data_IF_292634488198
#
_entry.id   IF_292634488198
#
_cell.length_a   1.000
_cell.length_b   1.000
_cell.length_c   1.000
_cell.angle_alpha   90.00
_cell.angle_beta   90.00
_cell.angle_gamma   90.00
#
_symmetry.space_group_name_H-M   'P 1'
#
loop_
_entity.id
_entity.type
_entity.pdbx_description
1 polymer ?
#
# COMPACT_ATOMS: atom_id res chain seq x y z
N UNK A 1 -31.93 2.28 23.55
CA UNK A 1 -31.24 2.57 21.96
C UNK A 1 -32.39 3.13 20.70
N UNK A 2 -33.62 2.31 20.69
CA UNK A 2 -34.10 2.37 19.85
C UNK A 2 -34.93 3.93 19.56
N UNK A 3 -35.41 4.43 20.53
CA UNK A 3 -36.07 5.76 21.36
C UNK A 3 -34.98 7.14 20.68
N UNK A 4 -33.75 7.25 20.70
CA UNK A 4 -32.74 7.85 20.59
C UNK A 4 -32.02 7.95 19.32
N UNK A 5 -32.19 6.62 18.18
CA UNK A 5 -32.15 6.51 16.86
C UNK A 5 -33.01 7.12 16.57
N UNK A 6 -34.49 6.76 16.87
CA UNK A 6 -35.48 7.54 15.89
C UNK A 6 -35.70 9.50 16.37
N UNK A 7 -34.75 9.65 17.31
CA UNK A 7 -34.67 11.49 17.46
C UNK A 7 -33.79 11.63 16.48
N UNK A 8 -32.65 11.11 16.62
CA UNK A 8 -31.22 11.60 16.06
C UNK A 8 -31.20 11.10 14.57
N UNK A 9 -31.83 10.09 14.30
CA UNK A 9 -31.77 9.55 12.96
C UNK A 9 -31.72 10.24 12.06
N UNK A 10 -32.83 11.33 11.50
CA UNK A 10 -32.88 12.80 10.55
C UNK A 10 -30.96 12.92 10.12
N UNK A 11 -30.34 13.10 11.66
CA UNK A 11 -29.00 13.89 11.54
C UNK A 11 -28.45 13.02 10.77
N UNK A 12 -28.66 11.71 10.88
CA UNK A 12 -27.12 10.55 11.12
C UNK A 12 -27.87 10.01 9.44
N UNK A 13 -28.60 10.35 8.80
CA UNK A 13 -28.62 10.08 7.02
C UNK A 13 -27.73 10.85 6.09
N UNK A 14 -27.31 10.01 5.27
CA UNK A 14 -26.27 10.38 4.12
C UNK A 14 -25.30 11.51 5.13
N UNK A 15 -24.51 11.58 5.98
CA UNK A 15 -22.98 11.43 6.54
C UNK A 15 -22.09 11.28 5.75
N UNK A 16 -21.29 11.94 4.72
CA UNK A 16 -20.65 11.88 4.10
C UNK A 16 -19.28 11.45 5.16
N UNK A 17 -18.02 10.69 5.34
CA UNK A 17 -17.18 10.81 5.80
C UNK A 17 -16.33 11.24 4.81
N UNK A 18 -14.85 11.94 4.86
CA UNK A 18 -14.38 12.17 3.81
C UNK A 18 -12.51 12.21 4.77
N UNK A 19 -12.03 10.90 3.96
CA UNK A 19 -10.81 11.00 4.67
C UNK A 19 -9.48 11.28 3.55
N UNK A 20 -8.25 11.64 3.75
CA UNK A 20 -7.19 12.31 3.01
C UNK A 20 -6.57 10.87 2.83
N UNK A 21 -6.40 10.28 3.27
CA UNK A 21 -5.45 8.90 3.24
C UNK A 21 -6.59 7.67 2.64
N UNK A 22 -5.95 7.26 1.19
CA UNK A 22 -6.06 5.34 1.47
C UNK A 22 -5.46 4.46 1.37
N UNK A 23 -5.53 3.00 1.50
CA UNK A 23 -4.65 1.91 1.39
C UNK A 23 -5.50 1.48 0.28
N UNK A 24 -4.43 0.71 -0.65
CA UNK A 24 -4.91 0.20 -2.20
C UNK A 24 -4.54 -0.85 -1.37
N UNK A 25 -6.03 -1.80 -2.04
CA UNK A 25 -5.40 -3.47 -1.55
C UNK A 25 -5.73 -4.09 -2.88
N UNK A 26 -4.98 -4.74 -3.68
CA UNK A 26 -5.82 -5.94 -4.44
C UNK A 26 -5.29 -7.05 -4.34
N UNK A 27 -6.64 -8.04 -5.18
CA UNK A 27 -6.70 -9.30 -5.42
C UNK A 27 -5.62 -10.21 -5.73
N UNK A 28 -5.07 -9.08 -6.43
CA UNK A 28 -4.13 -10.05 -7.84
C UNK A 28 -2.72 -10.15 -6.97
N UNK A 29 -2.53 -9.03 -6.47
CA UNK A 29 -1.31 -9.16 -5.18
C UNK A 29 -1.24 -9.93 -4.41
N UNK A 30 -2.45 -10.12 -3.63
CA UNK A 30 -2.53 -11.26 -2.56
C UNK A 30 -2.69 -12.84 -2.99
N UNK A 31 -3.01 -12.66 -4.40
CA UNK A 31 -3.29 -13.94 -4.68
C UNK A 31 -1.50 -14.67 -5.65
N UNK A 32 -1.42 -13.78 -6.14
CA UNK A 32 0.51 -13.36 -6.16
C UNK A 32 1.17 -14.25 -5.63
N UNK A 33 1.11 -13.29 -4.08
CA UNK A 33 2.05 -13.25 -2.80
C UNK A 33 1.57 -14.63 -2.44
N UNK A 34 0.62 -15.26 -2.49
CA UNK A 34 0.56 -17.26 -1.56
C UNK A 34 1.32 -17.74 -2.57
N UNK A 35 2.11 -17.66 -3.69
CA UNK A 35 3.14 -18.34 -5.09
C UNK A 35 4.33 -17.87 -4.95
N UNK A 36 4.57 -16.55 -4.91
CA UNK A 36 5.98 -16.14 -4.35
C UNK A 36 5.71 -15.07 -3.37
N UNK A 37 5.98 -15.87 -1.89
CA UNK A 37 5.80 -15.48 -1.00
C UNK A 37 6.04 -14.40 -0.35
N UNK A 38 6.49 -13.25 0.15
CA UNK A 38 6.79 -12.05 0.79
C UNK A 38 8.36 -12.15 1.77
N UNK A 39 8.28 -13.41 2.24
CA UNK A 39 9.68 -14.15 2.87
C UNK A 39 10.16 -15.61 1.67
N UNK A 40 10.36 -15.34 0.93
CA UNK A 40 10.77 -16.89 0.50
C UNK A 40 12.18 -16.79 1.04
N UNK A 41 12.19 -17.84 2.01
CA UNK A 41 13.30 -18.56 2.37
C UNK A 41 13.43 -19.76 2.21
N UNK A 42 15.15 -20.19 1.74
CA UNK A 42 15.37 -21.76 1.22
C UNK A 42 14.60 -22.71 2.11
N UNK A 43 14.23 -22.35 3.45
CA UNK A 43 13.46 -23.07 4.39
C UNK A 43 11.77 -23.28 4.43
N UNK A 44 11.18 -22.19 3.70
CA UNK A 44 10.10 -22.03 2.88
C UNK A 44 8.94 -20.63 3.45
N UNK A 45 8.08 -20.34 3.54
CA UNK A 45 7.40 -19.37 4.05
C UNK A 45 7.04 -18.70 5.35
N UNK A 46 7.70 -17.84 5.79
CA UNK A 46 7.54 -17.52 7.01
C UNK A 46 5.96 -16.95 7.88
N UNK A 47 5.51 -17.27 6.93
CA UNK A 47 4.12 -17.05 7.56
C UNK A 47 3.42 -15.29 7.44
N UNK A 48 4.57 -14.59 6.84
CA UNK A 48 3.79 -13.01 6.58
C UNK A 48 3.15 -13.28 5.14
N UNK A 49 1.72 -12.56 5.43
CA UNK A 49 0.83 -12.64 4.36
C UNK A 49 1.01 -11.40 3.30
N UNK A 50 0.07 -10.96 2.52
CA UNK A 50 -0.11 -9.79 2.03
C UNK A 50 -0.59 -8.98 3.07
N UNK A 51 -1.89 -9.85 3.52
CA UNK A 51 -2.99 -9.09 4.71
C UNK A 51 -1.93 -8.55 6.18
N UNK A 52 -1.07 -8.97 6.54
CA UNK A 52 -0.12 -8.70 7.42
C UNK A 52 0.75 -7.24 7.23
N UNK A 53 0.75 -7.42 5.46
CA UNK A 53 1.32 -6.09 5.50
C UNK A 53 0.57 -4.58 5.02
N UNK A 54 -0.80 -5.15 4.42
CA UNK A 54 -1.62 -4.35 4.68
C UNK A 54 -2.07 -3.90 6.34
N UNK A 55 -2.27 -5.03 6.95
CA UNK A 55 -2.57 -4.50 8.14
C UNK A 55 -1.23 -3.58 9.40
N UNK A 56 -0.04 -4.03 9.01
CA UNK A 56 1.14 -3.00 9.69
C UNK A 56 0.91 -1.27 9.03
N UNK A 57 0.36 -1.25 7.97
CA UNK A 57 0.26 0.18 7.51
C UNK A 57 -0.99 0.83 8.51
N UNK A 58 -2.04 -0.38 8.20
CA UNK A 58 -3.34 0.39 9.23
C UNK A 58 -3.38 0.64 10.25
N UNK A 59 -2.39 -0.29 11.30
CA UNK A 59 -2.07 -0.30 12.52
C UNK A 59 -1.60 0.81 12.91
N UNK A 60 -0.28 1.42 11.80
CA UNK A 60 0.22 2.67 12.07
C UNK A 60 -0.34 3.78 12.02
N UNK A 61 -1.25 4.08 11.05
CA UNK A 61 -2.22 4.85 10.71
C UNK A 61 -3.34 4.92 12.21
N UNK A 62 -3.77 4.02 12.13
CA UNK A 62 -4.93 4.09 13.50
C UNK A 62 -3.94 4.66 14.71
N UNK A 63 -2.84 4.21 15.45
CA UNK A 63 -2.05 4.56 16.05
C UNK A 63 -1.65 5.86 16.37
N UNK A 64 -0.91 6.54 14.81
CA UNK A 64 -1.65 8.27 14.87
C UNK A 64 -2.69 8.90 14.41
N UNK A 65 -3.81 8.02 14.87
CA UNK A 65 -5.46 8.65 15.02
C UNK A 65 -5.46 9.80 13.65
N UNK A 66 -5.08 8.89 12.49
CA UNK A 66 -5.08 8.93 10.81
C UNK A 66 -6.15 7.78 10.58
N UNK A 67 -7.60 8.27 9.58
CA UNK A 67 -8.36 7.60 9.53
C UNK A 67 -8.14 7.09 7.32
N UNK A 68 -8.53 5.95 7.84
CA UNK A 68 -7.87 6.05 6.13
C UNK A 68 -9.43 5.29 5.18
N UNK A 69 -9.27 5.23 4.10
CA UNK A 69 -10.19 4.49 3.18
C UNK A 69 -9.49 2.95 2.74
N UNK A 70 -10.36 2.41 2.31
CA UNK A 70 -9.78 1.26 1.49
C UNK A 70 -10.28 1.20 0.00
N UNK A 71 -9.62 1.39 -0.68
CA UNK A 71 -9.91 1.27 -2.14
C UNK A 71 -8.98 0.02 -3.17
N UNK A 72 -9.80 -0.41 -4.38
CA UNK A 72 -9.42 -0.97 -4.81
C UNK A 72 -8.80 -0.95 -6.43
N UNK A 73 -7.92 -1.45 -7.55
CA UNK A 73 -6.98 -0.98 -8.56
C UNK A 73 -8.59 -0.44 -9.46
N UNK A 74 -9.70 -0.93 -9.20
CA UNK A 74 -10.88 -0.51 -10.20
C UNK A 74 -11.42 0.83 -9.75
N UNK A 75 -10.91 1.36 -8.34
CA UNK A 75 -11.46 2.56 -8.11
C UNK A 75 -11.14 3.64 -8.76
N UNK A 76 -12.31 4.70 -8.96
CA UNK A 76 -12.33 5.66 -10.19
C UNK A 76 -11.83 7.17 -9.26
N UNK A 77 -11.41 7.29 -7.91
CA UNK A 77 -11.37 8.35 -7.54
C UNK A 77 -10.17 9.02 -6.40
N UNK A 78 -9.41 8.05 -6.54
CA UNK A 78 -7.48 8.34 -6.11
C UNK A 78 -7.70 9.62 -5.98
N UNK A 79 -7.74 10.47 -6.98
CA UNK A 79 -7.27 11.91 -7.56
C UNK A 79 -8.26 12.45 -5.86
N UNK A 80 -9.17 11.77 -4.73
CA UNK A 80 -9.22 12.51 -3.92
C UNK A 80 -9.02 12.53 -2.63
N UNK A 81 -7.75 11.49 -2.79
CA UNK A 81 -7.08 11.37 -1.29
C UNK A 81 -5.22 12.18 -1.27
N UNK A 82 -4.98 12.78 -0.72
CA UNK A 82 -3.68 13.48 -0.59
C UNK A 82 -2.37 11.66 -0.05
N UNK A 83 -3.08 11.14 0.10
CA UNK A 83 -1.81 10.51 0.54
C UNK A 83 -2.55 8.73 -0.16
N UNK A 84 -1.93 7.73 -0.71
CA UNK A 84 -1.99 6.42 -0.89
C UNK A 84 -0.89 5.28 -0.64
N UNK A 85 -1.28 4.51 0.34
CA UNK A 85 -0.55 3.37 0.88
C UNK A 85 -0.74 2.33 -0.15
N UNK A 86 0.50 2.00 -0.68
CA UNK A 86 0.51 0.80 -1.54
C UNK A 86 0.89 -0.77 -1.14
N UNK A 87 0.33 -1.55 -0.48
CA UNK A 87 1.22 -2.66 0.39
C UNK A 87 2.02 -3.56 -0.77
N UNK A 88 2.44 -4.11 -0.97
CA UNK A 88 2.93 -5.01 -1.96
C UNK A 88 2.44 -5.57 -3.12
N UNK A 89 2.13 -4.25 -3.56
CA UNK A 89 1.19 -4.46 -5.08
C UNK A 89 2.24 -5.30 -6.02
N UNK A 90 2.53 -6.38 -6.00
CA UNK A 90 3.26 -7.52 -6.19
C UNK A 90 2.73 -7.56 -8.21
N UNK A 91 1.38 -7.56 -8.22
CA UNK A 91 0.66 -8.01 -9.78
C UNK A 91 -0.15 -7.18 -10.03
N UNK A 92 0.40 -6.55 -10.78
CA UNK A 92 -0.67 -5.09 -11.06
C UNK A 92 -1.01 -5.05 -12.67
N UNK A 93 -2.25 -4.50 -13.30
CA UNK A 93 -2.03 -3.95 -14.69
C UNK A 93 -1.39 -2.83 -15.06
N UNK A 94 -0.98 -2.59 -16.22
CA UNK A 94 0.35 -1.35 -16.24
C UNK A 94 -0.58 0.19 -16.06
N UNK A 95 -2.06 -0.36 -16.81
CA UNK A 95 -3.10 0.84 -16.75
C UNK A 95 -3.48 1.50 -15.48
N UNK A 96 -3.32 0.12 -14.14
CA UNK A 96 -3.40 0.79 -12.96
C UNK A 96 -2.21 1.66 -12.11
N UNK A 97 -0.61 0.78 -12.90
CA UNK A 97 0.26 1.32 -12.72
C UNK A 97 0.36 3.14 -13.19
N UNK A 98 -0.15 3.00 -14.72
CA UNK A 98 0.03 4.68 -15.30
C UNK A 98 -1.10 5.52 -14.63
N UNK A 99 -1.72 5.04 -14.07
CA UNK A 99 -2.94 5.60 -12.97
C UNK A 99 -2.50 6.50 -11.74
N UNK A 100 -1.46 5.19 -10.71
CA UNK A 100 -0.64 5.83 -9.27
C UNK A 100 0.15 6.58 -9.78
N UNK A 101 1.17 6.60 -11.19
CA UNK A 101 1.95 7.99 -11.87
C UNK A 101 1.50 9.05 -12.20
N UNK A 102 0.37 8.95 -12.67
CA UNK A 102 -0.58 10.04 -13.37
C UNK A 102 -1.05 11.03 -11.84
N UNK A 103 -1.40 10.55 -11.23
CA UNK A 103 -1.85 10.82 -9.28
C UNK A 103 -0.63 11.23 -8.61
N UNK A 104 0.38 11.02 -8.79
CA UNK A 104 1.68 11.57 -8.21
C UNK A 104 2.12 12.70 -8.76
N UNK A 105 2.02 13.13 -10.08
CA UNK A 105 2.45 14.27 -10.83
C UNK A 105 1.15 14.99 -11.14
N UNK A 106 -0.12 14.71 -10.49
CA UNK A 106 -1.16 15.50 -10.41
C UNK A 106 -0.83 16.34 -8.61
N UNK A 107 0.24 15.72 -8.13
CA UNK A 107 0.62 16.26 -6.85
C UNK A 107 0.06 15.29 -5.43
N UNK A 108 -0.30 14.06 -5.76
CA UNK A 108 -0.70 13.16 -4.83
C UNK A 108 0.76 12.47 -4.45
N UNK A 109 0.64 12.12 -3.12
CA UNK A 109 1.65 11.20 -2.64
C UNK A 109 1.30 9.53 -2.65
N UNK A 110 2.73 8.85 -3.15
CA UNK A 110 2.00 7.37 -3.34
C UNK A 110 3.50 6.65 -2.38
N UNK A 111 2.91 6.15 -1.20
CA UNK A 111 3.74 5.15 -0.43
C UNK A 111 4.06 4.15 -0.59
N UNK A 112 4.86 3.28 -1.54
CA UNK A 112 4.71 1.82 -2.07
C UNK A 112 5.64 1.13 -0.92
N UNK A 113 5.73 0.17 -0.68
CA UNK A 113 6.18 -0.86 -0.32
C UNK A 113 6.83 -1.64 -1.20
N UNK A 114 7.65 -2.59 -0.65
CA UNK A 114 8.96 -3.81 -1.13
C UNK A 114 8.11 -4.61 -2.10
N UNK A 115 8.51 -5.15 -3.05
CA UNK A 115 7.64 -6.05 -4.49
C UNK A 115 6.51 -5.21 -4.98
N UNK A 116 6.43 -4.16 -5.06
CA UNK A 116 5.64 -2.96 -6.00
C UNK A 116 5.80 -3.39 -7.26
N UNK A 117 4.83 -3.54 -8.63
CA UNK A 117 4.99 -3.62 -9.78
C UNK A 117 6.05 -4.67 -10.39
N UNK A 118 6.34 -5.50 -9.75
CA UNK A 118 7.11 -6.79 -10.16
C UNK A 118 6.65 -7.69 -11.29
N UNK A 119 5.46 -8.07 -11.49
CA UNK A 119 4.41 -9.02 -12.04
C UNK A 119 3.07 -8.05 -13.08
N UNK A 120 2.50 -8.39 -14.08
CA UNK A 120 1.47 -8.20 -14.32
C UNK A 120 0.12 -8.30 -14.27
N UNK A 121 -1.13 -8.53 -14.15
CA UNK A 121 -2.07 -8.95 -13.80
C UNK A 121 -2.57 -10.65 -14.55
N UNK A 122 -1.76 -10.97 -15.37
CA UNK A 122 -1.21 -12.54 -14.75
C UNK A 122 -0.04 -13.18 -14.47
N UNK A 123 0.33 -12.42 -13.45
CA UNK A 123 1.35 -12.76 -12.57
C UNK A 123 2.90 -13.44 -13.37
N UNK A 124 2.74 -12.58 -14.73
CA UNK A 124 4.18 -12.63 -15.62
C UNK A 124 4.94 -11.77 -15.10
N UNK A 125 5.93 -11.89 -14.84
CA UNK A 125 7.37 -11.02 -14.13
C UNK A 125 7.74 -10.26 -15.73
N UNK A 126 7.98 -8.97 -14.76
CA UNK A 126 8.18 -7.68 -16.60
C UNK A 126 9.44 -8.09 -16.89
N UNK A 127 9.66 -8.03 -18.00
CA UNK A 127 11.38 -7.71 -18.31
C UNK A 127 12.10 -6.72 -18.02
N UNK A 128 11.34 -5.33 -17.92
CA UNK A 128 11.73 -4.06 -17.27
C UNK A 128 12.55 -4.03 -16.59
N UNK A 129 13.07 -2.98 -15.21
CA UNK A 129 13.69 -2.88 -13.81
C UNK A 129 12.40 -2.54 -13.28
N UNK A 130 12.32 -2.84 -12.16
CA UNK A 130 10.93 -2.65 -11.27
C UNK A 130 11.31 -1.39 -10.50
N UNK A 131 10.19 -0.76 -9.94
CA UNK A 131 9.45 -1.15 -10.12
C UNK A 131 8.47 -0.60 -11.33
N UNK A 132 8.93 -0.87 -12.62
CA UNK A 132 8.36 -1.29 -13.49
C UNK A 132 8.17 0.94 -14.36
N UNK A 133 6.95 0.96 -14.35
CA UNK A 133 6.03 2.07 -15.27
C UNK A 133 6.29 3.32 -13.91
N UNK A 134 6.53 2.54 -12.39
CA UNK A 134 6.89 3.21 -11.60
C UNK A 134 8.49 4.09 -11.05
N UNK A 135 9.26 3.56 -11.93
CA UNK A 135 10.71 3.88 -11.67
C UNK A 135 11.23 5.07 -11.68
N UNK A 136 10.61 5.69 -12.84
CA UNK A 136 10.75 7.31 -13.03
C UNK A 136 10.02 8.43 -11.85
N UNK A 137 8.87 7.37 -11.22
CA UNK A 137 7.90 8.60 -10.09
C UNK A 137 8.60 8.20 -8.72
N UNK A 138 8.99 7.09 -8.63
CA UNK A 138 10.19 6.83 -7.21
C UNK A 138 11.71 7.41 -7.22
N UNK A 139 12.16 7.38 -8.48
CA UNK A 139 13.43 7.66 -9.10
C UNK A 139 14.39 6.14 -8.45
N UNK A 140 13.85 5.12 -8.42
CA UNK A 140 14.77 3.88 -8.09
C UNK A 140 14.17 2.96 -9.07
N UNK A 141 15.27 1.89 -9.17
CA UNK A 141 15.55 0.91 -9.75
C UNK A 141 15.56 -0.58 -9.04
N UNK A 142 15.11 -1.52 -8.90
CA UNK A 142 15.70 -2.93 -8.47
C UNK A 142 15.78 -4.12 -9.30
N UNK A 143 16.06 -5.03 -8.88
CA UNK A 143 16.42 -6.15 -9.28
C UNK A 143 16.24 -7.56 -8.74
N UNK A 144 16.27 -7.41 -7.72
CA UNK A 144 16.83 -8.55 -6.40
C UNK A 144 16.29 -7.76 -5.15
N UNK A 145 15.97 -8.82 -4.48
CA UNK A 145 15.33 -8.83 -3.01
C UNK A 145 16.64 -9.85 -2.40
N UNK A 146 16.92 -9.25 -0.60
CA UNK A 146 18.10 -10.01 -0.29
C UNK A 146 17.07 -9.70 1.34
N UNK A 147 17.30 -10.67 2.21
CA UNK A 147 16.77 -10.62 3.65
C UNK A 147 17.68 -9.39 4.56
N UNK A 148 17.53 -8.20 4.76
CA UNK A 148 18.04 -7.25 5.28
C UNK A 148 18.38 -7.82 6.56
N UNK A 149 19.94 -7.17 6.91
CA UNK A 149 20.26 -7.75 8.62
C UNK A 149 21.00 -6.37 9.02
N UNK A 150 20.33 -6.23 10.22
CA UNK A 150 21.08 -5.20 10.85
C UNK A 150 21.00 -3.54 9.82
N UNK A 151 19.56 -3.32 9.34
CA UNK A 151 18.95 -2.35 8.09
C UNK A 151 19.30 -1.00 9.32
N UNK A 152 19.46 -0.04 9.29
CA UNK A 152 18.91 1.61 9.29
C UNK A 152 18.42 2.07 8.75
N UNK A 153 17.46 3.03 9.19
CA UNK A 153 17.13 4.38 8.19
C UNK A 153 18.07 5.27 8.77
N UNK A 154 18.58 6.00 7.50
CA UNK A 154 19.39 7.13 7.91
C UNK A 154 19.13 8.72 6.60
N UNK A 155 18.88 9.74 7.64
CA UNK A 155 18.14 10.89 6.64
C UNK A 155 17.92 11.88 7.80
N UNK A 156 18.02 13.10 6.91
CA UNK A 156 17.70 14.43 7.30
C UNK A 156 17.00 14.83 8.11
N UNK A 157 15.35 14.11 7.49
CA UNK A 157 14.13 14.04 8.24
C UNK A 157 13.83 12.83 8.89
N UNK A 158 14.45 11.77 8.97
CA UNK A 158 14.36 11.27 10.17
C UNK A 158 14.42 11.45 11.24
N UNK A 159 13.96 12.11 12.00
CA UNK A 159 13.89 11.39 13.55
C UNK A 159 13.86 10.72 14.24
N UNK A 160 14.63 9.96 14.53
CA UNK A 160 14.97 9.03 15.44
C UNK A 160 13.52 9.03 16.62
N UNK A 161 12.45 8.39 15.86
CA UNK A 161 11.18 8.11 16.54
C UNK A 161 11.84 6.46 17.32
N UNK A 162 12.56 6.60 18.48
CA UNK A 162 12.78 5.18 19.05
C UNK A 162 12.13 4.02 18.72
N UNK A 163 12.75 3.67 17.66
CA UNK A 163 12.67 1.96 17.48
C UNK A 163 13.61 1.18 18.10
N UNK A 164 12.91 1.01 18.67
CA UNK A 164 13.04 -0.06 20.39
C UNK A 164 14.25 -0.83 19.71
N UNK A 165 15.31 -1.17 20.62
CA UNK A 165 15.88 -2.44 21.13
C UNK A 165 14.70 -3.14 21.70
N UNK A 166 14.94 -4.66 20.50
CA UNK A 166 14.29 -5.95 20.62
C UNK A 166 15.09 -6.68 20.44
#
# INVERSE_FOLDING_TARGET
MGKEFSEIGSHLVNLKKKNDVAILVSNEALTALKWFGIEATAAGNNGIGYNDVVRWIYDALYQMNIECDFVWPESDNLEQYKAIFVPALYAAPDELLERLKQYVADGGTLVATFKTAFANENIKVSHEMQPHILSNCFGINYQQFTFPKNVGLTGSIIRESGAGEA
#
